data_IF_606807792498
#
_entry.id   IF_606807792498
#
_cell.length_a   1.000
_cell.length_b   1.000
_cell.length_c   1.000
_cell.angle_alpha   90.00
_cell.angle_beta   90.00
_cell.angle_gamma   90.00
#
_symmetry.space_group_name_H-M   'P 1'
#
loop_
_entity.id
_entity.type
_entity.pdbx_description
1 polymer ?
#
# COMPACT_ATOMS: atom_id res chain seq x y z
N UNK A 1 5.46 28.97 -2.80
CA UNK A 1 4.68 28.47 -1.34
C UNK A 1 3.62 27.78 -0.96
N UNK A 2 2.71 28.46 -1.16
CA UNK A 2 1.13 27.78 -0.82
C UNK A 2 0.80 26.20 -1.55
N UNK A 3 1.57 26.51 -2.99
CA UNK A 3 1.32 25.40 -4.00
C UNK A 3 2.41 24.51 -3.66
N UNK A 4 3.25 24.49 -3.13
CA UNK A 4 4.20 23.20 -2.12
C UNK A 4 3.45 22.60 -0.91
N UNK A 5 2.63 23.49 0.08
CA UNK A 5 2.14 23.45 0.85
C UNK A 5 1.38 22.34 1.11
N UNK A 6 0.51 22.74 -0.37
CA UNK A 6 -0.96 22.12 -0.57
C UNK A 6 -0.13 20.24 -1.19
N UNK A 7 1.03 20.48 -1.93
CA UNK A 7 1.43 19.42 -2.51
C UNK A 7 2.16 18.23 -1.34
N UNK A 8 2.81 18.92 -0.84
CA UNK A 8 2.67 18.22 1.07
C UNK A 8 1.74 17.55 1.86
N UNK A 9 0.71 18.59 1.69
CA UNK A 9 -0.46 17.89 2.58
C UNK A 9 -1.25 16.62 2.38
N UNK A 10 -1.39 17.01 0.88
CA UNK A 10 -1.84 15.65 -0.04
C UNK A 10 -1.21 14.71 0.01
N UNK A 11 0.00 14.76 -0.18
CA UNK A 11 1.30 13.75 0.20
C UNK A 11 1.20 12.62 0.98
N UNK A 12 1.16 13.73 2.54
CA UNK A 12 0.66 12.82 3.71
C UNK A 12 -0.50 12.58 3.69
N UNK A 13 -1.66 12.94 3.27
CA UNK A 13 -2.70 12.09 3.19
C UNK A 13 -2.98 11.32 2.39
N UNK A 14 -2.33 10.94 1.58
CA UNK A 14 -2.19 10.07 1.09
C UNK A 14 -1.09 8.81 1.69
N UNK A 15 -0.12 9.03 1.85
CA UNK A 15 0.84 8.29 2.95
C UNK A 15 0.29 7.78 4.24
N UNK A 16 -0.72 8.77 5.00
CA UNK A 16 -1.83 7.92 6.05
C UNK A 16 -2.49 7.38 5.25
N UNK A 17 -2.99 7.46 4.41
CA UNK A 17 -4.14 6.37 3.94
C UNK A 17 -3.50 4.83 3.28
N UNK A 18 -2.31 5.17 2.66
CA UNK A 18 -1.86 3.90 1.85
C UNK A 18 -1.50 3.22 3.75
N UNK A 19 -1.03 3.33 4.34
CA UNK A 19 -0.23 2.94 5.92
C UNK A 19 -1.29 2.48 6.74
N UNK A 20 -2.56 3.17 6.48
CA UNK A 20 -3.66 2.63 7.61
C UNK A 20 -4.38 1.02 6.62
N UNK A 21 -4.70 1.45 5.29
CA UNK A 21 -4.78 0.41 4.45
C UNK A 21 -3.77 -0.90 4.61
N UNK A 22 -2.46 -0.73 4.38
CA UNK A 22 -1.53 -1.85 4.71
C UNK A 22 -1.33 -2.44 6.10
N UNK A 23 -1.83 -1.92 7.21
CA UNK A 23 -2.15 -2.31 8.12
C UNK A 23 -3.44 -2.73 8.63
N UNK A 24 -4.44 -2.37 7.91
CA UNK A 24 -5.94 -3.34 8.14
C UNK A 24 -6.03 -4.57 7.02
N UNK A 25 -5.22 -4.65 5.95
CA UNK A 25 -4.51 -5.74 5.41
C UNK A 25 -3.98 -6.62 5.51
N UNK A 26 -2.79 -6.64 6.43
CA UNK A 26 -2.12 -7.39 7.02
C UNK A 26 -2.92 -7.97 8.76
N UNK A 27 -3.43 -7.07 9.14
CA UNK A 27 -4.33 -7.71 10.61
C UNK A 27 -4.94 -8.26 10.33
N UNK A 28 -5.94 -8.24 8.70
CA UNK A 28 -7.06 -8.72 8.93
C UNK A 28 -6.65 -10.59 8.74
N UNK A 29 -5.57 -10.40 7.59
CA UNK A 29 -5.32 -11.96 7.44
C UNK A 29 -4.51 -12.65 8.50
N UNK A 30 -4.14 -11.69 9.75
CA UNK A 30 -3.63 -12.02 10.64
C UNK A 30 -4.32 -13.06 11.62
N UNK A 31 -6.33 -12.27 11.49
CA UNK A 31 -7.09 -12.39 12.53
C UNK A 31 -8.10 -13.28 11.80
N UNK A 32 -8.11 -13.44 10.64
CA UNK A 32 -9.53 -14.35 9.79
C UNK A 32 -9.14 -15.14 9.17
N UNK A 33 -7.79 -15.31 8.84
CA UNK A 33 -6.66 -16.37 7.95
C UNK A 33 -5.35 -16.57 8.55
N UNK A 34 -5.56 -17.28 10.42
CA UNK A 34 -4.39 -17.33 10.94
C UNK A 34 -3.45 -18.86 9.79
N UNK A 35 -4.19 -19.50 9.75
CA UNK A 35 -3.39 -20.30 8.57
C UNK A 35 -3.15 -20.26 7.71
N UNK A 36 -2.96 -19.08 6.89
CA UNK A 36 -2.49 -18.43 5.71
C UNK A 36 -0.93 -17.42 6.37
N UNK A 37 -1.71 -16.51 7.66
CA UNK A 37 -0.52 -16.47 8.49
C UNK A 37 0.63 -17.01 8.69
N UNK A 38 0.33 -18.36 9.41
CA UNK A 38 1.69 -19.13 9.80
C UNK A 38 2.17 -19.57 8.34
N UNK A 39 1.33 -20.29 7.11
CA UNK A 39 2.06 -20.58 6.23
C UNK A 39 3.29 -19.53 5.90
N UNK A 40 3.04 -18.00 5.42
CA UNK A 40 3.28 -17.06 5.57
C UNK A 40 4.92 -16.56 6.17
N UNK A 41 4.64 -17.76 6.89
CA UNK A 41 5.85 -18.05 8.24
C UNK A 41 5.90 -16.88 9.00
N UNK A 42 4.32 -16.33 9.69
CA UNK A 42 4.44 -15.99 10.80
C UNK A 42 5.40 -14.31 11.02
N UNK A 43 5.37 -13.42 9.66
CA UNK A 43 6.71 -12.34 9.60
C UNK A 43 6.65 -11.66 10.52
N UNK A 44 7.51 -11.15 11.22
CA UNK A 44 7.44 -9.96 12.31
C UNK A 44 7.55 -9.07 11.84
N UNK A 45 7.02 -7.76 12.22
CA UNK A 45 6.20 -6.71 11.83
C UNK A 45 7.26 -5.85 10.62
N UNK A 46 8.48 -5.77 10.72
CA UNK A 46 9.58 -5.00 9.65
C UNK A 46 9.52 -6.34 8.73
N UNK A 47 9.40 -7.36 8.23
CA UNK A 47 9.32 -8.40 7.27
C UNK A 47 7.58 -8.78 6.83
N UNK A 48 6.81 -8.43 7.14
CA UNK A 48 5.47 -8.29 6.71
C UNK A 48 5.31 -8.09 5.02
N UNK A 49 5.93 -6.58 4.88
CA UNK A 49 5.73 -6.07 3.33
C UNK A 49 6.53 -6.88 2.68
N UNK A 50 7.69 -7.38 3.05
CA UNK A 50 8.27 -8.05 2.04
C UNK A 50 7.80 -9.52 1.97
N UNK A 51 7.59 -10.26 2.68
CA UNK A 51 6.98 -11.46 2.17
C UNK A 51 5.04 -11.07 1.84
N UNK A 52 4.75 -10.30 1.97
CA UNK A 52 3.59 -9.61 1.19
C UNK A 52 3.97 -9.37 -0.35
N UNK A 53 4.88 -9.17 -0.50
CA UNK A 53 5.22 -8.41 -1.88
C UNK A 53 5.94 -9.47 -2.82
N UNK A 54 6.08 -10.55 -1.61
CA UNK A 54 6.99 -11.21 -2.47
C UNK A 54 5.71 -12.24 -3.50
N UNK A 55 6.56 -13.55 -4.46
CA UNK A 55 5.79 -14.25 -5.35
C UNK A 55 5.02 -15.91 -4.60
N UNK A 56 5.54 -15.97 -3.67
CA UNK A 56 5.19 -17.50 -2.72
C UNK A 56 4.27 -16.47 -1.77
N UNK A 57 4.27 -15.19 -1.32
CA UNK A 57 2.95 -14.70 -0.57
C UNK A 57 1.81 -14.50 -1.49
N UNK A 58 2.01 -13.99 -2.68
CA UNK A 58 1.09 -13.29 -3.50
C UNK A 58 0.38 -14.59 -4.10
N UNK A 59 1.03 -15.64 -4.29
CA UNK A 59 0.22 -17.03 -4.48
C UNK A 59 -0.87 -17.14 -3.38
N UNK A 60 0.10 -17.77 -2.25
CA UNK A 60 -0.89 -17.36 -1.15
C UNK A 60 -2.08 -17.02 -0.57
N UNK A 61 -2.14 -15.48 -0.73
CA UNK A 61 -2.65 -14.40 -0.19
C UNK A 61 -3.95 -14.18 -1.30
N UNK A 62 -3.53 -14.65 -2.88
CA UNK A 62 -4.56 -14.83 -3.73
C UNK A 62 -5.42 -16.27 -3.80
N UNK A 63 -5.58 -16.89 -2.76
CA UNK A 63 -6.25 -18.05 -2.37
C UNK A 63 -7.37 -18.44 -1.20
N UNK A 64 -7.18 -17.08 -0.93
CA UNK A 64 -8.12 -16.65 0.37
C UNK A 64 -9.08 -16.67 -0.30
N UNK A 65 -10.40 -16.99 0.74
CA UNK A 65 -11.85 -16.96 -0.06
C UNK A 65 -12.35 -15.96 0.97
N UNK A 66 -11.98 -15.42 2.16
CA UNK A 66 -12.42 -14.00 2.90
C UNK A 66 -12.57 -13.18 2.47
N UNK A 67 -13.64 -12.93 2.23
CA UNK A 67 -14.16 -11.23 1.38
C UNK A 67 -13.97 -10.19 2.36
N UNK A 68 -13.63 -10.05 3.64
CA UNK A 68 -12.95 -9.01 4.29
C UNK A 68 -11.62 -8.72 4.01
N UNK A 69 -10.52 -9.95 3.83
CA UNK A 69 -9.15 -10.16 3.54
C UNK A 69 -9.21 -9.84 1.89
N UNK A 70 -10.04 -10.10 1.26
CA UNK A 70 -9.98 -9.60 -0.67
C UNK A 70 -10.37 -8.13 -0.72
N UNK A 71 -11.42 -7.58 0.32
CA UNK A 71 -11.55 -5.93 0.49
C UNK A 71 -10.49 -5.18 0.84
N UNK A 72 -9.80 -5.95 2.09
CA UNK A 72 -8.89 -4.73 2.18
C UNK A 72 -7.60 -5.27 1.19
N UNK A 73 -7.37 -5.83 0.27
CA UNK A 73 -6.09 -6.71 0.27
C UNK A 73 -6.71 -5.79 -1.37
N UNK A 74 -7.54 -5.42 -1.84
CA UNK A 74 -7.98 -4.29 -2.71
C UNK A 74 -7.88 -3.15 -2.21
N UNK A 75 -8.30 -2.68 -1.44
CA UNK A 75 -7.91 -0.94 -0.61
C UNK A 75 -6.69 -0.61 -0.38
N UNK A 76 -6.07 -2.06 -0.10
CA UNK A 76 -4.26 -1.25 0.13
C UNK A 76 -3.85 -1.27 -1.68
N UNK A 77 -3.99 -2.19 -2.73
CA UNK A 77 -3.21 -1.97 -3.40
C UNK A 77 -4.41 -0.73 -4.47
N UNK A 78 -5.13 -0.28 -4.20
CA UNK A 78 -5.78 1.15 -4.46
C UNK A 78 -4.65 1.91 -4.03
N UNK A 79 -4.72 2.13 -2.77
CA UNK A 79 -4.18 3.06 -2.01
C UNK A 79 -2.72 3.25 -2.71
N UNK A 80 -1.73 2.12 -2.69
CA UNK A 80 -0.59 2.19 -3.58
C UNK A 80 -0.70 2.55 -5.14
N UNK A 81 -1.52 2.75 -5.52
CA UNK A 81 -2.01 3.26 -7.06
C UNK A 81 -2.20 4.57 -6.82
N UNK A 82 -2.67 4.73 -6.33
CA UNK A 82 -3.36 6.21 -5.70
C UNK A 82 -2.03 6.99 -5.51
N UNK A 83 -1.10 6.77 -4.50
CA UNK A 83 0.48 6.92 -3.75
C UNK A 83 1.31 7.39 -5.05
N UNK A 84 1.32 6.22 -6.01
CA UNK A 84 2.06 6.39 -7.01
C UNK A 84 1.78 7.18 -8.11
N UNK A 85 0.71 7.14 -8.34
CA UNK A 85 -0.05 8.31 -9.14
C UNK A 85 0.72 9.58 -9.27
N UNK A 86 0.11 9.68 -7.64
CA UNK A 86 0.36 11.75 -7.37
C UNK A 86 2.24 12.01 -7.27
N UNK A 87 2.81 10.85 -6.90
CA UNK A 87 4.20 10.57 -6.80
C UNK A 87 4.96 11.38 -8.51
N UNK A 88 4.33 10.25 -9.36
CA UNK A 88 4.70 10.62 -10.56
C UNK A 88 4.04 12.28 -11.41
N UNK A 89 2.51 12.21 -11.10
CA UNK A 89 2.58 13.54 -11.29
C UNK A 89 2.90 14.94 -10.99
N UNK A 90 3.33 14.70 -9.54
CA UNK A 90 4.30 16.02 -8.78
C UNK A 90 5.40 15.92 -9.81
N UNK A 91 6.42 14.78 -9.66
CA UNK A 91 7.68 14.60 -10.90
C UNK A 91 7.60 14.87 -12.21
N UNK A 92 6.43 14.59 -12.93
CA UNK A 92 6.31 15.33 -14.34
C UNK A 92 6.12 16.77 -14.32
N UNK A 93 5.57 17.54 -13.00
CA UNK A 93 4.90 18.63 -13.35
C UNK A 93 6.28 19.48 -12.72
N UNK A 94 6.93 18.48 -11.56
CA UNK A 94 8.52 19.48 -11.50
C UNK A 94 9.44 19.38 -12.72
N UNK A 95 9.63 18.44 -13.68
CA UNK A 95 10.28 18.17 -14.89
C UNK A 95 10.21 19.52 -15.43
N UNK A 96 8.61 19.40 -16.09
CA UNK A 96 7.92 19.88 -17.05
C UNK A 96 8.59 22.12 -16.67
N UNK A 97 8.12 22.05 -15.23
CA UNK A 97 8.50 23.30 -14.82
C UNK A 97 9.82 23.87 -14.61
N UNK A 98 11.25 23.03 -14.37
CA UNK A 98 11.78 23.38 -14.23
C UNK A 98 12.37 23.47 -16.14
N UNK A 99 11.58 22.74 -16.66
CA UNK A 99 12.29 22.99 -18.55
C UNK A 99 12.22 23.34 -18.75
N UNK A 100 11.17 24.66 -18.73
CA UNK A 100 10.70 26.09 -19.32
C UNK A 100 11.01 26.77 -18.33
N UNK A 101 11.47 27.15 -17.14
CA UNK A 101 12.19 27.82 -16.48
C UNK A 101 13.45 28.12 -16.87
#
# INVERSE_FOLDING_TARGET
MLITIILVLVWALLMLYAASAEYKYYQSVKTLEPELWQQLGAPRFLKVPMVFVSKKGLTLLNSTENETVRANAKKHRQAGVLFLSYVGLVLVSAIVFFKLA
#
